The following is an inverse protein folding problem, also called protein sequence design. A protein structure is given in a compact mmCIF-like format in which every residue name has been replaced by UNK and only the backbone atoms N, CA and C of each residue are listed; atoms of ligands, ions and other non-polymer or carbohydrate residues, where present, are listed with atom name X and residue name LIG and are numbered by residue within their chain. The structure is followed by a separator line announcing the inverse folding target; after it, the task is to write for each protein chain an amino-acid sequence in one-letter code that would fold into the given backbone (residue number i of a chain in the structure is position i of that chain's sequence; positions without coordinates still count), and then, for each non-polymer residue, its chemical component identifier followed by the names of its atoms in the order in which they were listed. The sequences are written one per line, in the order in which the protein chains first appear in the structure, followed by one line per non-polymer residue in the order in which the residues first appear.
data_IF_792411699169
#
_entry.id   IF_792411699169
#
_cell.length_a   1.000
_cell.length_b   1.000
_cell.length_c   1.000
_cell.angle_alpha   90.00
_cell.angle_beta   90.00
_cell.angle_gamma   90.00
#
_symmetry.space_group_name_H-M   'P 1'
#
loop_
_entity.id
_entity.type
_entity.pdbx_description
1 polymer ?
#
# COMPACT_ATOMS: atom_id res chain seq x y z
N UNK A 1 -1.96 3.26 7.12
CA UNK A 1 -2.46 2.56 7.90
C UNK A 1 -2.79 0.91 6.88
N UNK A 2 -2.34 0.28 8.08
CA UNK A 2 -1.62 -1.09 7.30
C UNK A 2 -3.60 -2.03 7.58
N UNK A 3 -3.28 -3.38 6.67
CA UNK A 3 -4.40 -4.05 6.81
C UNK A 3 -4.15 -4.46 7.99
N UNK A 4 -5.37 -4.91 8.96
CA UNK A 4 -5.58 -5.63 10.01
C UNK A 4 -5.43 -7.48 9.68
N UNK A 5 -4.28 -7.94 10.04
CA UNK A 5 -4.31 -9.66 9.82
C UNK A 5 -4.75 -10.31 11.51
N UNK A 6 -5.09 -10.91 11.59
CA UNK A 6 -5.36 -11.66 12.97
C UNK A 6 -4.19 -12.13 13.69
N UNK A 7 -2.83 -12.19 13.26
CA UNK A 7 -1.96 -12.40 13.94
C UNK A 7 -1.54 -10.96 14.63
N UNK A 8 -1.90 -9.60 13.54
CA UNK A 8 -1.44 -8.33 14.40
C UNK A 8 -2.27 -8.00 15.44
N UNK A 9 -4.11 -7.99 15.10
CA UNK A 9 -4.60 -7.28 16.26
C UNK A 9 -4.59 -8.39 17.42
N UNK A 10 -4.94 -7.04 19.06
CA UNK A 10 -5.10 -7.64 20.22
C UNK A 10 -6.48 -8.19 20.29
N UNK A 11 -6.38 -9.37 20.78
CA UNK A 11 -7.54 -10.13 21.06
C UNK A 11 -7.77 -10.06 22.27
N UNK A 12 -7.66 -9.25 23.64
CA UNK A 12 -8.10 -8.47 24.53
C UNK A 12 -8.44 -7.06 24.41
N UNK A 13 -8.37 -6.36 23.22
CA UNK A 13 -9.29 -5.40 22.98
C UNK A 13 -9.94 -5.45 22.10
N UNK A 14 -11.50 -5.05 22.93
CA UNK A 14 -12.67 -5.08 22.19
C UNK A 14 -12.66 -4.79 20.73
N UNK A 15 -11.49 -3.31 20.63
CA UNK A 15 -11.69 -3.06 19.03
C UNK A 15 -10.84 -3.74 18.35
N UNK A 16 -10.06 -4.37 18.50
CA UNK A 16 -9.33 -5.19 17.48
C UNK A 16 -9.96 -6.79 17.66
N UNK A 17 -10.22 -6.85 18.31
CA UNK A 17 -10.99 -9.04 18.77
C UNK A 17 -11.23 -9.40 17.56
N UNK A 18 -12.43 -8.71 16.63
CA UNK A 18 -13.01 -9.06 15.28
C UNK A 18 -12.54 -7.89 14.58
N UNK A 19 -11.50 -7.15 14.63
CA UNK A 19 -11.15 -6.38 13.36
C UNK A 19 -10.54 -7.39 12.30
N UNK A 20 -9.61 -7.90 12.21
CA UNK A 20 -9.22 -8.79 11.24
C UNK A 20 -10.43 -9.35 10.78
N UNK A 21 -11.40 -10.36 11.49
CA UNK A 21 -12.62 -10.53 10.57
C UNK A 21 -13.66 -9.52 10.01
N UNK A 22 -13.61 -8.33 9.95
CA UNK A 22 -14.13 -7.79 9.54
C UNK A 22 -13.36 -6.60 7.61
N UNK A 23 -12.53 -7.33 7.55
CA UNK A 23 -11.88 -7.19 6.58
C UNK A 23 -12.43 -7.83 5.17
N UNK A 24 -12.63 -6.97 4.24
CA UNK A 24 -12.92 -7.56 3.02
C UNK A 24 -14.25 -8.93 2.96
N UNK A 25 -14.96 -8.12 3.37
CA UNK A 25 -16.41 -9.57 3.40
C UNK A 25 -17.20 -9.61 2.53
N UNK A 26 -16.95 -11.30 2.21
CA UNK A 26 -17.35 -11.32 0.69
C UNK A 26 -18.75 -10.79 0.30
N UNK A 27 -18.73 -9.99 -0.52
CA UNK A 27 -20.75 -9.79 -0.69
C UNK A 27 -20.85 -10.80 -2.21
N UNK A 28 -20.10 -10.95 -2.81
CA UNK A 28 -19.75 -11.66 -3.58
C UNK A 28 -18.32 -12.37 -4.46
N UNK A 29 -18.63 -13.50 -5.50
CA UNK A 29 -17.24 -13.95 -5.73
C UNK A 29 -16.57 -13.09 -5.95
N UNK A 30 -16.54 -11.67 -6.54
CA UNK A 30 -15.76 -10.96 -7.06
C UNK A 30 -15.70 -9.14 -6.31
N UNK A 31 -16.35 -9.30 -5.03
CA UNK A 31 -16.74 -7.98 -4.56
C UNK A 31 -16.81 -8.00 -3.06
N UNK A 32 -15.90 -7.47 -2.53
CA UNK A 32 -15.66 -7.70 -1.45
C UNK A 32 -16.27 -6.63 -0.29
N UNK A 33 -17.43 -6.15 0.44
CA UNK A 33 -17.86 -4.82 1.17
C UNK A 33 -16.36 -4.49 2.03
N UNK A 34 -16.32 -3.23 1.71
CA UNK A 34 -14.69 -2.32 2.37
C UNK A 34 -15.03 -1.61 3.21
N UNK A 35 -15.02 -1.89 4.28
CA UNK A 35 -15.08 -1.08 5.65
C UNK A 35 -13.74 0.00 6.21
N UNK A 36 -14.07 1.20 6.47
CA UNK A 36 -13.19 1.79 7.08
C UNK A 36 -12.49 1.45 8.18
N UNK A 37 -11.48 1.48 8.54
CA UNK A 37 -10.94 0.68 10.04
C UNK A 37 -11.53 1.58 11.56
N UNK A 38 -11.77 2.69 10.96
CA UNK A 38 -12.68 3.64 12.23
C UNK A 38 -13.40 3.05 12.76
N UNK A 39 -14.43 2.70 11.68
CA UNK A 39 -15.94 1.94 11.90
C UNK A 39 -15.58 0.50 12.04
N UNK A 40 -14.98 -0.01 11.61
CA UNK A 40 -14.54 -1.77 11.35
C UNK A 40 -14.52 -2.13 13.15
N UNK A 41 -13.48 -0.92 13.70
CA UNK A 41 -13.10 -0.75 14.68
C UNK A 41 -14.70 -0.96 15.83
N UNK A 42 -15.13 0.38 15.58
CA UNK A 42 -16.87 0.19 16.22
C UNK A 42 -17.11 -0.86 16.32
N UNK A 43 -17.77 -1.37 15.45
CA UNK A 43 -18.26 -2.92 14.95
C UNK A 43 -17.75 -3.91 15.51
N UNK A 44 -16.11 -3.77 15.71
CA UNK A 44 -16.03 -4.71 16.95
C UNK A 44 -16.03 -5.08 18.06
N UNK A 45 -15.87 -3.65 18.48
CA UNK A 45 -16.20 -3.59 20.25
C UNK A 45 -17.98 -3.90 20.57
N UNK A 46 -18.62 -2.99 19.40
CA UNK A 46 -19.91 -2.95 19.54
C UNK A 46 -20.48 -5.06 19.69
N UNK A 47 -19.62 -5.78 18.38
CA UNK A 47 -19.97 -7.32 18.67
C UNK A 47 -19.18 -7.80 19.97
N UNK A 48 -18.20 -7.36 20.31
CA UNK A 48 -17.47 -8.19 21.43
C UNK A 48 -18.44 -7.87 22.74
N UNK A 49 -18.88 -6.62 22.87
CA UNK A 49 -19.80 -6.29 24.19
C UNK A 49 -21.19 -7.26 24.08
N UNK A 50 -21.75 -7.27 22.61
CA UNK A 50 -22.72 -8.60 22.60
C UNK A 50 -22.28 -9.96 22.78
N UNK A 51 -21.22 -9.90 23.56
CA UNK A 51 -20.97 -11.47 23.51
C UNK A 51 -19.77 -12.53 22.50
N UNK A 52 -19.41 -12.25 21.37
CA UNK A 52 -19.06 -12.68 20.39
C UNK A 52 -17.41 -12.39 20.51
N UNK A 53 -17.35 -13.72 20.21
CA UNK A 53 -15.64 -13.71 20.94
C UNK A 53 -15.06 -14.86 19.55
N UNK A 54 -13.69 -14.89 19.02
CA UNK A 54 -13.13 -15.59 18.19
C UNK A 54 -12.64 -16.81 19.03
N UNK A 55 -12.76 -17.82 18.58
CA UNK A 55 -12.70 -19.17 19.14
C UNK A 55 -11.64 -20.24 17.82
N UNK A 56 -10.25 -20.10 17.77
CA UNK A 56 -9.50 -20.19 16.92
C UNK A 56 -9.63 -22.06 16.27
N UNK A 57 -10.05 -23.05 16.98
CA UNK A 57 -10.71 -24.23 16.95
C UNK A 57 -11.82 -24.32 16.36
N UNK A 58 -12.29 -23.32 15.81
CA UNK A 58 -14.04 -23.24 15.35
C UNK A 58 -13.60 -22.72 13.46
N UNK A 59 -12.37 -22.33 13.50
CA UNK A 59 -12.26 -21.49 12.33
C UNK A 59 -11.89 -22.09 11.16
N UNK A 60 -12.66 -21.93 10.07
CA UNK A 60 -12.67 -22.55 8.71
C UNK A 60 -12.08 -21.96 7.73
N UNK A 61 -11.73 -20.64 7.71
CA UNK A 61 -11.42 -19.77 6.79
C UNK A 61 -10.14 -18.66 6.92
N UNK A 62 -9.04 -18.18 6.29
CA UNK A 62 -8.48 -17.40 6.60
C UNK A 62 -8.39 -16.11 5.69
N UNK A 63 -7.88 -14.89 5.95
CA UNK A 63 -7.28 -13.75 4.94
C UNK A 63 -6.76 -14.02 4.70
N UNK A 64 -6.39 -13.81 3.04
CA UNK A 64 -5.33 -14.07 2.17
C UNK A 64 -5.23 -12.82 1.69
N UNK A 65 -3.76 -12.12 2.24
CA UNK A 65 -3.42 -10.37 2.07
C UNK A 65 -3.55 -10.48 0.25
N UNK A 66 -3.74 -9.15 -0.05
CA UNK A 66 -3.69 -9.08 -1.60
C UNK A 66 -2.28 -9.49 -1.84
N UNK A 67 -1.67 -10.27 -2.74
CA UNK A 67 -0.64 -10.50 -3.51
C UNK A 67 0.00 -9.44 -4.29
N UNK A 68 -0.44 -8.49 -4.44
CA UNK A 68 0.14 -7.16 -4.75
C UNK A 68 -0.30 -6.03 -4.54
N UNK A 69 0.07 -5.12 -4.52
CA UNK A 69 0.00 -3.50 -4.57
C UNK A 69 -0.25 -3.36 -3.06
N UNK A 70 -0.84 -2.24 -2.56
CA UNK A 70 -0.94 -1.80 -1.16
C UNK A 70 -1.38 -2.70 -0.26
N UNK A 71 -1.04 -2.43 1.21
CA UNK A 71 -1.51 -3.65 2.11
C UNK A 71 -2.24 -2.61 3.11
N UNK A 72 -3.61 -2.69 2.59
CA UNK A 72 -5.07 -1.71 3.59
C UNK A 72 -6.11 -2.04 3.05
N UNK A 73 -6.76 -1.68 4.43
CA UNK A 73 -8.57 -2.13 4.48
C UNK A 73 -8.94 -1.59 3.30
N UNK A 74 -8.65 -0.69 2.79
CA UNK A 74 -9.83 -0.42 0.92
C UNK A 74 -9.45 -0.73 0.07
N UNK A 75 -7.85 -1.97 -0.30
CA UNK A 75 -7.20 -2.62 -0.89
C UNK A 75 -8.51 -3.68 -1.23
N UNK A 76 -9.27 -3.89 -1.73
CA UNK A 76 -10.23 -4.72 -2.37
C UNK A 76 -9.65 -5.96 -2.70
N UNK A 77 -8.07 -6.44 -2.99
CA UNK A 77 -7.61 -7.42 -3.73
C UNK A 77 -7.31 -8.28 -2.64
N UNK A 78 -7.79 -8.32 -1.23
CA UNK A 78 -7.53 -9.88 -0.20
C UNK A 78 -8.70 -10.58 -0.74
N UNK A 79 -8.72 -12.02 -0.16
CA UNK A 79 -10.09 -12.79 -0.55
C UNK A 79 -9.84 -13.91 1.28
N UNK A 80 -10.60 -14.20 1.40
CA UNK A 80 -11.36 -15.00 2.30
C UNK A 80 -11.03 -16.60 1.24
N UNK A 81 -10.19 -17.39 1.86
CA UNK A 81 -10.04 -18.88 1.65
C UNK A 81 -10.25 -19.88 2.58
N UNK A 82 -10.26 -21.22 2.52
CA UNK A 82 -10.32 -22.12 3.31
C UNK A 82 -8.99 -22.13 4.15
N UNK A 83 -8.92 -22.46 5.14
CA UNK A 83 -7.75 -22.33 6.25
C UNK A 83 -6.67 -22.94 5.76
N UNK A 84 -7.15 -24.38 5.31
CA UNK A 84 -5.98 -25.17 4.30
C UNK A 84 -5.28 -24.68 3.14
N UNK A 85 -5.40 -23.78 2.15
CA UNK A 85 -5.24 -23.17 0.72
C UNK A 85 -4.37 -22.79 1.31
N UNK A 86 -2.99 -23.13 0.61
CA UNK A 86 -1.70 -22.69 0.54
C UNK A 86 -1.63 -21.17 0.29
N UNK A 87 -0.63 -20.75 1.00
CA UNK A 87 -0.27 -19.10 1.06
C UNK A 87 0.23 -18.91 -0.54
N UNK A 88 0.18 -17.96 -1.40
CA UNK A 88 0.54 -17.77 -2.41
C UNK A 88 2.08 -17.58 -2.36
N UNK A 89 2.59 -18.05 -3.34
CA UNK A 89 4.54 -17.83 -3.60
C UNK A 89 4.92 -16.28 -3.47
N UNK A 90 5.85 -15.57 -2.16
CA UNK A 90 6.05 -14.16 -2.23
C UNK A 90 6.07 -13.71 -3.43
N UNK A 91 6.47 -12.74 -3.77
CA UNK A 91 6.79 -11.28 -4.86
C UNK A 91 7.71 -11.45 -4.36
N UNK A 92 9.04 -11.76 -4.78
CA UNK A 92 10.38 -11.41 -4.53
C UNK A 92 10.57 -10.36 -5.42
N UNK A 93 10.86 -8.83 -5.05
CA UNK A 93 11.50 -8.01 -5.34
C UNK A 93 12.97 -8.48 -6.25
N UNK A 94 13.51 -8.25 -7.77
CA UNK A 94 14.85 -7.92 -8.01
C UNK A 94 15.37 -7.12 -7.32
N UNK A 95 16.15 -7.26 -6.95
CA UNK A 95 17.80 -6.98 -6.39
C UNK A 95 18.53 -6.51 -7.17
N UNK A 96 18.03 -5.19 -7.72
CA UNK A 96 18.51 -4.67 -8.79
C UNK A 96 20.15 -4.18 -8.54
N UNK A 97 20.47 -4.15 -7.42
CA UNK A 97 22.09 -3.97 -6.74
C UNK A 97 22.88 -5.09 -7.49
N UNK A 98 22.12 -6.72 -7.50
CA UNK A 98 22.97 -7.64 -7.87
C UNK A 98 22.98 -7.75 -9.34
N UNK A 99 22.18 -7.26 -10.33
CA UNK A 99 22.04 -6.75 -11.83
C UNK A 99 23.13 -6.30 -12.22
N UNK A 100 23.60 -6.92 -13.83
CA UNK A 100 24.41 -6.35 -14.62
C UNK A 100 24.40 -4.85 -15.01
N UNK A 101 24.80 -4.30 -15.10
CA UNK A 101 24.38 -2.63 -15.35
C UNK A 101 23.68 -2.68 -16.84
N UNK A 102 24.00 -3.52 -17.81
CA UNK A 102 23.20 -3.65 -18.91
C UNK A 102 21.43 -4.14 -18.77
N UNK A 103 21.24 -4.83 -17.58
CA UNK A 103 20.39 -4.97 -17.25
C UNK A 103 19.34 -3.70 -16.32
N UNK A 104 20.21 -3.38 -15.56
CA UNK A 104 20.02 -2.10 -14.41
C UNK A 104 19.77 -1.09 -15.41
N UNK A 105 20.29 -0.58 -16.90
CA UNK A 105 20.40 0.05 -17.75
C UNK A 105 18.71 -0.20 -18.75
N UNK A 106 18.52 -1.16 -18.59
CA UNK A 106 17.34 -1.71 -19.36
C UNK A 106 16.14 -1.01 -18.30
N UNK A 107 16.03 -1.70 -17.16
CA UNK A 107 15.02 -1.41 -15.86
C UNK A 107 15.00 0.20 -15.96
N UNK A 108 16.36 1.28 -16.23
CA UNK A 108 15.84 2.68 -16.15
C UNK A 108 15.38 3.14 -17.37
N UNK A 109 15.36 2.34 -18.54
CA UNK A 109 15.00 2.88 -20.32
C UNK A 109 13.13 2.75 -19.38
N UNK A 110 12.83 1.22 -19.39
CA UNK A 110 11.49 0.85 -18.94
C UNK A 110 10.88 1.90 -18.00
N UNK A 111 11.59 2.15 -17.12
CA UNK A 111 10.71 2.91 -16.09
C UNK A 111 10.75 4.58 -16.87
N UNK A 112 11.53 4.65 -17.53
CA UNK A 112 11.42 6.44 -18.49
C UNK A 112 10.23 6.16 -18.97
N UNK A 113 10.46 5.22 -20.13
CA UNK A 113 8.77 5.07 -21.32
C UNK A 113 7.73 5.07 -20.44
N UNK A 114 7.65 4.56 -19.26
CA UNK A 114 6.60 4.40 -18.10
C UNK A 114 6.35 6.05 -17.60
N UNK A 115 7.23 6.98 -17.88
CA UNK A 115 7.12 8.15 -16.84
C UNK A 115 7.33 8.09 -15.47
N UNK A 116 7.73 6.73 -14.75
CA UNK A 116 8.42 6.70 -13.64
C UNK A 116 9.58 7.28 -13.29
N UNK A 117 10.45 7.47 -14.30
CA UNK A 117 11.46 8.58 -13.74
C UNK A 117 11.37 10.12 -15.02
N UNK A 118 11.27 10.85 -14.29
CA UNK A 118 11.74 12.26 -15.74
C UNK A 118 12.86 12.41 -16.09
N UNK A 119 12.89 12.95 -17.28
CA UNK A 119 13.86 13.51 -17.72
C UNK A 119 14.17 14.60 -17.22
N UNK A 120 15.62 14.67 -16.89
CA UNK A 120 16.05 15.80 -16.14
C UNK A 120 15.93 16.93 -17.06
N UNK A 121 15.22 18.09 -16.53
CA UNK A 121 15.52 19.67 -17.51
C UNK A 121 16.31 19.92 -17.67
N UNK A 122 16.76 20.02 -18.75
CA UNK A 122 17.93 21.06 -19.16
C UNK A 122 18.61 21.97 -18.72
N UNK A 123 19.77 22.36 -17.80
CA UNK A 123 19.70 22.88 -17.48
C UNK A 123 19.96 24.86 -18.10
N UNK A 124 18.64 25.57 -17.59
CA UNK A 124 19.19 26.93 -17.93
C UNK A 124 20.21 27.71 -17.77
N UNK A 125 20.55 28.25 -18.71
CA UNK A 125 21.82 28.81 -18.31
C UNK A 125 21.34 30.21 -18.41
N UNK A 126 21.69 30.15 -16.83
CA UNK A 126 21.30 31.74 -15.77
C UNK A 126 22.64 32.60 -15.64
N UNK A 127 23.36 32.71 -16.93
CA UNK A 127 23.83 34.29 -16.79
C UNK A 127 23.31 35.24 -16.96
N UNK A 128 22.70 35.54 -15.97
CA UNK A 128 22.18 37.01 -15.70
C UNK A 128 22.83 38.46 -16.44
N UNK A 129 21.96 39.22 -17.15
CA UNK A 129 22.92 40.21 -17.80
C UNK A 129 22.95 41.96 -16.56
N UNK A 130 23.84 41.39 -15.17
CA UNK A 130 23.57 42.25 -14.66
C UNK A 130 24.94 43.49 -15.02
N UNK A 131 23.97 43.88 -16.50
CA UNK A 131 25.57 45.31 -17.12
C UNK A 131 24.70 46.05 -18.46
N UNK A 132 23.19 46.22 -17.74
CA UNK A 132 22.68 47.65 -19.01
C UNK A 132 21.81 48.81 -17.81
N UNK A 133 21.91 48.81 -16.55
CA UNK A 133 21.73 49.83 -15.59
C UNK A 133 22.84 50.62 -15.34
N UNK A 134 23.94 50.13 -15.33
CA UNK A 134 24.98 50.37 -14.91
C UNK A 134 25.55 52.06 -15.87
N UNK A 135 25.50 51.42 -17.05
CA UNK A 135 25.75 52.48 -18.48
C UNK A 135 25.24 53.63 -18.47
N UNK A 136 24.21 54.07 -17.65
CA UNK A 136 23.44 55.42 -18.29
C UNK A 136 23.43 56.60 -17.14
N UNK A 137 24.13 56.21 -16.10
CA UNK A 137 23.96 57.58 -15.19
C UNK A 137 25.45 58.36 -15.13
N UNK A 138 25.47 58.79 -16.72
CA UNK A 138 26.54 59.74 -16.68
C UNK A 138 25.88 60.99 -17.18
N UNK A 139 25.48 62.51 -16.55
CA UNK A 139 26.47 63.87 -16.68
C UNK A 139 24.99 64.40 -17.14
N UNK A 140 24.99 65.54 -16.02
CA UNK A 140 24.40 66.99 -16.52
C UNK A 140 23.36 67.38 -16.84
#
# INVERSE_FOLDING_TARGET
MRLPTQRQCDMNDPEEHLLWGLAQIAMSPTQPMLLQESIARTISKHLYECGFRHHPELQEKKLQAPHRGQQHMLNGSARWVPIEDPEPDPVELPDVSAMTVHEQEFIINQLKELGRIPEAPVPQSVAEITNLRAVRGERK
#
